data_IF_597125533065
#
_entry.id   IF_597125533065
#
_cell.length_a   1.000
_cell.length_b   1.000
_cell.length_c   1.000
_cell.angle_alpha   90.00
_cell.angle_beta   90.00
_cell.angle_gamma   90.00
#
_symmetry.space_group_name_H-M   'P 1'
#
loop_
_entity.id
_entity.type
_entity.pdbx_description
1 polymer ?
#
# COMPACT_ATOMS: atom_id res chain seq x y z
N UNK A 1 -4.46 19.11 -2.75
CA UNK A 1 -3.70 17.96 -3.49
C UNK A 1 -4.06 18.26 -4.93
N UNK A 2 -3.63 18.18 -6.27
CA UNK A 2 -3.58 17.27 -7.26
C UNK A 2 -3.99 16.45 -7.89
N UNK A 3 -4.42 15.89 -8.53
CA UNK A 3 -4.51 14.56 -9.06
C UNK A 3 -3.59 13.66 -9.49
N UNK A 4 -2.44 15.05 -10.18
CA UNK A 4 -1.03 14.31 -10.46
C UNK A 4 -0.49 13.92 -8.92
N UNK A 5 -0.60 14.72 -7.89
CA UNK A 5 -0.15 14.23 -7.02
C UNK A 5 -0.21 13.31 -6.19
N UNK A 6 -1.92 13.00 -5.92
CA UNK A 6 -2.36 11.32 -6.06
C UNK A 6 -1.46 10.10 -6.47
N UNK A 7 -1.36 10.55 -7.56
CA UNK A 7 -1.43 9.79 -8.42
C UNK A 7 0.21 9.39 -8.01
N UNK A 8 0.76 10.31 -8.20
CA UNK A 8 2.35 9.92 -7.42
C UNK A 8 2.94 9.43 -6.64
N UNK A 9 1.76 9.94 -5.23
CA UNK A 9 1.85 9.20 -4.18
C UNK A 9 1.22 7.56 -4.14
N UNK A 10 0.36 7.59 -4.60
CA UNK A 10 0.12 6.31 -4.72
C UNK A 10 0.83 5.10 -5.73
N UNK A 11 1.61 6.02 -7.08
CA UNK A 11 2.92 5.13 -7.29
C UNK A 11 3.64 4.87 -6.16
N UNK A 12 4.25 5.95 -5.37
CA UNK A 12 5.55 5.71 -4.43
C UNK A 12 4.88 4.91 -3.55
N UNK A 13 4.09 4.61 -2.40
CA UNK A 13 2.86 3.55 -2.06
C UNK A 13 3.20 1.86 -2.33
N UNK A 14 2.90 2.39 -3.28
CA UNK A 14 2.94 0.88 -4.26
C UNK A 14 4.32 0.24 -4.32
N UNK A 15 5.50 1.31 -4.90
CA UNK A 15 6.91 1.02 -4.83
C UNK A 15 7.01 0.56 -3.21
N UNK A 16 7.03 1.41 -2.66
CA UNK A 16 7.37 0.88 -0.69
C UNK A 16 6.58 -0.14 -0.41
N UNK A 17 5.60 -0.18 -0.63
CA UNK A 17 4.62 -1.95 -0.38
C UNK A 17 5.55 -3.15 -1.13
N UNK A 18 5.74 -2.77 -2.24
CA UNK A 18 6.56 -4.13 -3.00
C UNK A 18 7.95 -4.29 -2.45
N UNK A 19 8.70 -3.09 -2.13
CA UNK A 19 10.23 -3.12 -1.54
C UNK A 19 9.52 -3.85 -0.09
N UNK A 20 8.98 -3.24 0.41
CA UNK A 20 8.64 -3.94 1.95
C UNK A 20 8.16 -5.48 2.09
N UNK A 21 7.75 -5.44 1.33
CA UNK A 21 7.23 -7.13 1.12
C UNK A 21 8.33 -7.92 1.01
N UNK A 22 9.25 -7.61 -0.18
CA UNK A 22 10.47 -8.34 -0.55
C UNK A 22 11.19 -8.30 1.02
N UNK A 23 11.47 -7.29 1.35
CA UNK A 23 12.44 -7.54 2.37
C UNK A 23 12.09 -8.37 4.14
N UNK A 24 10.46 -8.02 3.76
CA UNK A 24 9.92 -8.77 4.88
C UNK A 24 10.08 -10.38 4.49
N UNK A 25 9.55 -10.72 3.44
CA UNK A 25 9.84 -12.35 2.77
C UNK A 25 11.40 -12.60 2.53
N UNK A 26 12.13 -11.65 3.07
CA UNK A 26 13.41 -12.44 2.81
C UNK A 26 14.01 -12.01 4.22
N UNK A 27 13.40 -11.37 5.13
CA UNK A 27 13.93 -11.52 6.45
C UNK A 27 13.58 -12.31 7.52
N UNK A 28 12.15 -12.93 7.13
CA UNK A 28 11.13 -13.31 7.91
C UNK A 28 10.70 -15.15 6.70
N UNK A 29 10.58 -14.71 5.94
CA UNK A 29 9.81 -15.83 4.87
C UNK A 29 8.77 -15.86 4.89
N UNK A 30 8.36 -16.14 2.85
CA UNK A 30 7.40 -16.12 2.60
C UNK A 30 6.01 -16.60 2.75
N UNK A 31 6.37 -17.42 4.09
CA UNK A 31 4.60 -17.40 4.84
C UNK A 31 3.95 -15.99 5.54
N UNK A 32 5.29 -15.53 5.88
CA UNK A 32 4.76 -14.22 6.77
C UNK A 32 4.32 -13.30 6.39
N UNK A 33 4.86 -13.10 5.04
CA UNK A 33 4.30 -12.14 4.43
C UNK A 33 3.68 -12.35 3.08
N UNK A 34 2.45 -13.30 2.96
CA UNK A 34 1.75 -13.62 2.03
C UNK A 34 0.87 -13.39 2.24
N UNK A 35 -0.06 -13.27 3.71
CA UNK A 35 -1.59 -13.15 4.03
C UNK A 35 -1.17 -10.92 3.83
N UNK A 36 -0.60 -10.44 4.34
CA UNK A 36 -0.02 -9.09 3.71
C UNK A 36 0.49 -8.62 2.73
N UNK A 37 0.65 -9.27 1.59
CA UNK A 37 0.98 -9.24 0.18
C UNK A 37 -0.44 -8.88 -0.47
N UNK A 38 -1.39 -10.44 -0.05
CA UNK A 38 -2.49 -10.64 -0.67
C UNK A 38 -3.02 -9.50 -0.62
N UNK A 39 -3.39 -8.75 0.98
CA UNK A 39 -4.15 -7.66 1.08
C UNK A 39 -3.58 -6.45 0.83
N UNK A 40 -2.26 -5.96 0.46
CA UNK A 40 -1.74 -4.94 -0.16
C UNK A 40 -1.77 -4.92 -1.56
N UNK A 41 -2.04 -5.92 -2.01
CA UNK A 41 -2.43 -5.97 -3.53
C UNK A 41 -3.60 -5.89 -3.58
N UNK A 42 -4.51 -5.86 -3.02
CA UNK A 42 -6.17 -5.90 -2.92
C UNK A 42 -6.16 -3.99 -2.72
N UNK A 43 -5.28 -3.22 -1.88
CA UNK A 43 -5.71 -2.02 -1.48
C UNK A 43 -4.99 -1.21 -2.81
N UNK A 44 -3.78 -1.79 -3.40
CA UNK A 44 -3.42 -1.10 -4.60
C UNK A 44 -3.96 -1.52 -5.22
N UNK A 45 -4.67 -2.23 -5.88
CA UNK A 45 -5.82 -2.67 -7.03
C UNK A 45 -6.78 -1.48 -6.64
N UNK A 46 -7.63 -1.45 -5.44
CA UNK A 46 -8.81 -0.54 -5.06
C UNK A 46 -8.37 1.06 -5.49
N UNK A 47 -6.79 1.38 -4.75
CA UNK A 47 -6.03 2.71 -5.18
C UNK A 47 -6.22 3.02 -6.30
N UNK A 48 -5.73 2.03 -7.15
CA UNK A 48 -6.02 2.26 -8.77
C UNK A 48 -7.18 2.77 -9.22
N UNK A 49 -8.14 1.42 -8.79
CA UNK A 49 -9.68 1.84 -9.30
C UNK A 49 -10.50 2.99 -8.92
N UNK A 50 -9.99 3.60 -7.96
CA UNK A 50 -10.23 4.80 -7.51
C UNK A 50 -9.55 6.03 -7.98
N UNK A 51 -8.19 6.39 -8.45
CA UNK A 51 -7.48 6.91 -9.09
C UNK A 51 -8.71 7.14 -10.73
N UNK A 52 -8.41 5.75 -11.63
CA UNK A 52 -9.05 5.75 -12.71
C UNK A 52 -10.40 6.51 -12.79
N UNK A 53 -11.50 6.26 -11.96
CA UNK A 53 -12.78 6.55 -11.69
C UNK A 53 -12.62 8.04 -11.49
N UNK A 54 -11.68 8.91 -10.61
CA UNK A 54 -11.54 10.38 -10.13
C UNK A 54 -10.89 10.61 -11.82
N UNK A 55 -10.37 10.20 -13.09
CA UNK A 55 -10.18 11.08 -13.67
C UNK A 55 -11.02 10.90 -14.44
N UNK A 56 -12.19 10.12 -14.67
CA UNK A 56 -13.04 10.12 -15.25
C UNK A 56 -14.52 10.97 -14.65
N UNK A 57 -14.67 10.92 -13.55
CA UNK A 57 -15.62 11.11 -12.73
C UNK A 57 -15.55 12.69 -11.61
N UNK A 58 -14.31 12.53 -11.42
CA UNK A 58 -14.17 13.73 -10.72
C UNK A 58 -14.74 13.76 -9.09
N UNK A 59 -15.30 12.56 -9.03
CA UNK A 59 -15.83 12.67 -7.51
C UNK A 59 -15.15 11.41 -6.73
N UNK A 60 -14.14 10.66 -7.08
CA UNK A 60 -14.01 9.89 -6.37
C UNK A 60 -12.65 10.61 -4.96
N UNK A 61 -12.28 11.30 -4.92
CA UNK A 61 -11.07 11.83 -4.15
C UNK A 61 -11.05 11.33 -2.34
N UNK A 62 -12.12 11.20 -1.83
CA UNK A 62 -12.87 10.31 -0.58
C UNK A 62 -12.26 8.77 -0.40
N UNK A 63 -12.42 8.04 -1.61
CA UNK A 63 -11.89 6.72 -2.06
C UNK A 63 -10.36 6.74 -1.74
N UNK A 64 -9.96 7.22 -3.15
CA UNK A 64 -7.96 7.63 -2.97
C UNK A 64 -7.82 8.14 -1.61
N UNK A 65 -8.37 8.88 -0.92
CA UNK A 65 -7.53 9.18 0.81
C UNK A 65 -7.58 8.09 1.76
N UNK A 66 -8.52 7.18 1.79
CA UNK A 66 -8.60 6.47 2.36
C UNK A 66 -8.01 4.93 2.04
N UNK A 67 -8.42 4.87 0.69
CA UNK A 67 -7.11 3.74 0.71
C UNK A 67 -5.80 3.97 0.42
N UNK A 68 -5.51 5.09 0.38
CA UNK A 68 -4.07 5.54 0.97
C UNK A 68 -3.91 5.68 2.47
N UNK A 69 -4.58 5.84 3.58
CA UNK A 69 -4.68 5.92 4.78
C UNK A 69 -4.69 4.26 4.73
N UNK A 70 -5.64 3.25 4.48
CA UNK A 70 -5.55 1.74 5.09
C UNK A 70 -4.09 1.46 4.68
N UNK A 71 -4.02 1.60 3.29
CA UNK A 71 -2.16 1.22 2.65
C UNK A 71 -1.25 1.93 3.42
N UNK A 72 -1.05 2.77 3.88
CA UNK A 72 0.40 3.08 4.82
C UNK A 72 0.41 2.77 6.25
N UNK A 73 -1.38 2.41 6.85
CA UNK A 73 -1.57 1.54 7.75
C UNK A 73 -1.04 0.16 8.14
N UNK A 74 -1.47 -0.63 7.14
CA UNK A 74 -0.96 -1.58 6.98
C UNK A 74 1.01 -1.71 6.68
N UNK A 75 1.16 -0.97 5.67
CA UNK A 75 2.54 -1.20 5.71
C UNK A 75 3.35 -0.63 6.73
N UNK A 76 2.78 0.69 7.94
CA UNK A 76 3.02 0.55 8.65
C UNK A 76 3.48 -0.62 9.57
N UNK A 77 2.27 -1.12 10.15
CA UNK A 77 1.76 -2.21 10.77
C UNK A 77 2.57 -3.52 10.21
N UNK A 78 2.84 -3.96 8.80
CA UNK A 78 4.02 -4.68 8.78
C UNK A 78 5.11 -4.93 8.50
N UNK A 79 5.75 -3.12 8.84
CA UNK A 79 6.96 -2.92 8.79
C UNK A 79 7.45 -2.81 10.54
N UNK A 80 6.11 -2.69 11.10
CA UNK A 80 6.55 -2.70 13.22
C UNK A 80 6.76 -4.46 13.43
N UNK A 81 5.71 -5.15 13.14
CA UNK A 81 5.60 -6.84 13.00
C UNK A 81 6.81 -6.94 12.63
N UNK A 82 7.50 -6.72 11.47
CA UNK A 82 8.59 -7.02 11.25
C UNK A 82 9.81 -6.66 12.37
N UNK A 83 9.81 -5.30 12.65
CA UNK A 83 10.47 -5.13 13.32
C UNK A 83 10.49 -5.71 15.06
N UNK A 84 9.25 -5.98 15.30
CA UNK A 84 9.50 -6.70 16.56
C UNK A 84 9.79 -8.10 16.46
N UNK A 85 9.20 -8.83 15.25
CA UNK A 85 9.63 -10.58 15.74
C UNK A 85 11.02 -10.22 15.10
N UNK A 86 12.02 -8.93 13.92
CA UNK A 86 13.19 -9.50 13.67
C UNK A 86 14.02 -9.04 14.45
N UNK A 87 13.63 -8.28 15.88
CA UNK A 87 14.56 -7.84 17.23
C UNK A 87 16.27 -7.87 16.51
N UNK A 88 16.16 -6.64 16.13
CA UNK A 88 17.70 -5.74 16.30
C UNK A 88 18.11 -5.36 17.77
#
# INVERSE_FOLDING_TARGET
MGQAEKRNQAEALTFQAERLLREVALDFGMQFARDRRRRIEGLLQELRGYLEQNDLEQNDERGIDIAQAKLQDELYDLNREAYLEGGM
#
